data_IF_839481160350
#
_entry.id   IF_839481160350
#
_cell.length_a   1.000
_cell.length_b   1.000
_cell.length_c   1.000
_cell.angle_alpha   90.00
_cell.angle_beta   90.00
_cell.angle_gamma   90.00
#
_symmetry.space_group_name_H-M   'P 1'
#
loop_
_entity.id
_entity.type
_entity.pdbx_description
1 polymer ?
#
# COMPACT_ATOMS: atom_id res chain seq x y z
N UNK A 1 34.94 -19.54 2.71
CA UNK A 1 35.83 -19.72 3.48
C UNK A 1 35.66 -18.79 4.41
N UNK A 2 35.55 -17.93 5.38
CA UNK A 2 35.97 -17.16 6.32
C UNK A 2 37.62 -16.81 6.87
N UNK A 3 38.17 -16.25 6.32
CA UNK A 3 39.48 -16.23 7.30
C UNK A 3 39.43 -15.26 8.35
N UNK A 4 39.73 -15.85 9.51
CA UNK A 4 39.46 -14.20 10.74
C UNK A 4 41.08 -13.78 11.03
N UNK A 5 41.05 -12.70 10.95
CA UNK A 5 42.17 -12.03 11.28
C UNK A 5 42.20 -12.12 12.59
N UNK A 6 43.54 -12.12 13.34
CA UNK A 6 43.85 -12.22 14.63
C UNK A 6 42.95 -10.88 15.56
N UNK A 7 42.85 -9.33 15.07
CA UNK A 7 42.06 -9.20 15.76
C UNK A 7 40.34 -8.95 16.30
N UNK A 8 39.63 -10.21 15.50
CA UNK A 8 38.66 -10.07 15.80
C UNK A 8 38.07 -9.24 14.55
N UNK A 9 38.46 -9.07 13.25
CA UNK A 9 37.92 -7.83 12.46
C UNK A 9 37.68 -9.19 11.64
N UNK A 10 36.68 -8.80 11.08
CA UNK A 10 35.93 -10.02 9.49
C UNK A 10 36.57 -9.11 8.51
N UNK A 11 37.77 -9.46 8.13
CA UNK A 11 38.16 -9.02 6.61
C UNK A 11 37.02 -9.33 5.13
N UNK A 12 35.75 -8.78 4.95
CA UNK A 12 35.57 -8.99 3.55
C UNK A 12 36.00 -9.01 2.58
N UNK A 13 36.46 -10.63 1.71
CA UNK A 13 37.12 -10.35 0.27
C UNK A 13 36.14 -9.67 -0.84
N UNK A 14 37.16 -9.22 -1.13
CA UNK A 14 36.65 -8.61 -2.88
C UNK A 14 35.73 -9.24 -3.49
N UNK A 15 35.80 -10.19 -3.43
CA UNK A 15 35.04 -11.59 -3.95
C UNK A 15 33.58 -12.34 -3.50
N UNK A 16 33.28 -11.32 -2.07
CA UNK A 16 32.65 -12.21 -1.24
C UNK A 16 31.06 -11.98 -1.82
N UNK A 17 30.74 -10.92 -2.36
CA UNK A 17 29.40 -10.94 -3.61
C UNK A 17 29.18 -11.96 -4.81
N UNK A 18 30.18 -12.24 -5.07
CA UNK A 18 30.56 -13.13 -5.97
C UNK A 18 30.46 -15.01 -5.51
N UNK A 19 31.29 -15.30 -4.29
CA UNK A 19 30.69 -16.29 -4.05
C UNK A 19 29.60 -16.90 -3.10
N UNK A 20 28.99 -15.19 -2.58
CA UNK A 20 27.87 -15.68 -1.84
C UNK A 20 26.76 -15.74 -3.14
N UNK A 21 27.00 -15.50 -3.82
CA UNK A 21 25.73 -15.24 -5.40
C UNK A 21 25.79 -16.85 -5.68
N UNK A 22 27.54 -17.56 -5.89
CA UNK A 22 27.30 -19.04 -6.44
C UNK A 22 27.06 -19.84 -5.03
N UNK A 23 27.40 -19.52 -4.22
CA UNK A 23 26.89 -20.32 -3.27
C UNK A 23 25.49 -20.03 -2.73
N UNK A 24 24.32 -19.45 -3.30
CA UNK A 24 23.06 -19.69 -3.51
C UNK A 24 22.90 -20.03 -4.37
N UNK A 25 23.46 -19.76 -5.74
CA UNK A 25 22.98 -20.62 -6.90
C UNK A 25 22.93 -22.06 -7.28
N UNK A 26 24.18 -22.36 -6.16
CA UNK A 26 24.36 -23.96 -5.50
C UNK A 26 23.41 -24.30 -4.87
N UNK A 27 23.06 -23.77 -3.98
CA UNK A 27 22.18 -24.58 -2.99
C UNK A 27 20.49 -24.17 -3.76
N UNK A 28 19.97 -23.65 -4.35
CA UNK A 28 18.87 -23.18 -4.70
C UNK A 28 18.57 -23.56 -6.05
N UNK A 29 19.68 -23.23 -7.27
CA UNK A 29 19.25 -23.17 -8.21
C UNK A 29 19.25 -21.94 -8.88
N UNK A 30 18.86 -21.54 -10.18
CA UNK A 30 18.57 -20.55 -10.59
C UNK A 30 17.19 -20.84 -9.82
N UNK A 31 16.59 -19.58 -9.21
CA UNK A 31 15.40 -19.60 -8.68
C UNK A 31 14.63 -17.99 -8.76
N UNK A 32 13.85 -18.17 -9.60
CA UNK A 32 13.59 -17.02 -10.32
C UNK A 32 12.79 -16.56 -8.71
N UNK A 33 12.98 -15.48 -8.18
CA UNK A 33 12.78 -14.73 -7.28
C UNK A 33 11.75 -13.77 -7.53
N UNK A 34 10.74 -14.10 -7.40
CA UNK A 34 9.56 -13.30 -7.19
C UNK A 34 9.40 -12.46 -5.87
N UNK A 35 10.12 -11.21 -5.85
CA UNK A 35 9.71 -10.33 -4.68
C UNK A 35 8.25 -9.46 -4.82
N UNK A 36 7.40 -9.78 -4.15
CA UNK A 36 6.23 -9.52 -3.46
C UNK A 36 6.15 -8.06 -2.47
N UNK A 37 5.65 -7.08 -2.34
CA UNK A 37 5.31 -6.34 -1.57
C UNK A 37 4.12 -7.01 -0.92
N UNK A 38 4.17 -6.94 0.37
CA UNK A 38 2.73 -7.11 1.26
C UNK A 38 2.21 -6.46 1.40
N UNK A 39 2.72 -5.53 2.43
CA UNK A 39 1.77 -4.19 2.93
C UNK A 39 3.42 -2.81 2.37
N UNK A 40 3.11 -1.71 2.05
CA UNK A 40 4.28 -1.08 1.21
C UNK A 40 4.55 -0.29 2.63
N UNK A 41 4.18 -0.56 4.33
CA UNK A 41 4.90 0.13 5.37
C UNK A 41 5.69 -1.04 6.10
N UNK A 42 7.02 -0.15 6.32
CA UNK A 42 7.81 -1.35 6.75
C UNK A 42 7.23 -1.88 8.24
N UNK A 43 7.64 -3.04 8.60
CA UNK A 43 6.92 -3.87 9.23
C UNK A 43 7.13 -3.56 11.18
N UNK A 44 7.76 -2.60 11.35
CA UNK A 44 7.67 -1.88 12.76
C UNK A 44 6.81 -0.37 12.75
N UNK A 45 6.33 -0.22 11.45
CA UNK A 45 5.35 1.20 11.38
C UNK A 45 4.57 0.61 11.82
N UNK A 46 3.59 -1.16 11.30
CA UNK A 46 2.56 -1.27 10.91
C UNK A 46 1.75 -1.53 12.62
N UNK A 47 2.51 -1.57 13.75
CA UNK A 47 1.51 -1.47 15.06
C UNK A 47 0.76 -0.41 15.18
N UNK A 48 1.74 0.77 14.87
CA UNK A 48 0.70 2.39 14.77
C UNK A 48 -0.15 2.45 13.52
N UNK A 49 -0.03 1.90 12.93
CA UNK A 49 -0.91 1.94 11.30
C UNK A 49 -2.08 2.17 11.34
N UNK A 50 -2.69 3.30 11.36
CA UNK A 50 -3.98 3.70 11.09
C UNK A 50 -4.83 3.54 9.94
N UNK A 51 -4.86 2.01 10.04
CA UNK A 51 -5.60 1.43 8.50
C UNK A 51 -4.88 0.03 8.41
N UNK A 52 -5.49 -1.10 8.01
CA UNK A 52 -5.37 -2.33 7.79
C UNK A 52 -4.13 -2.96 7.45
N UNK A 53 -3.12 -3.14 8.26
CA UNK A 53 -1.69 -3.82 7.46
C UNK A 53 -1.98 -5.41 7.32
N UNK A 54 -0.34 -5.94 6.82
CA UNK A 54 -0.07 -7.30 6.81
C UNK A 54 -0.32 -8.25 8.18
N UNK A 55 -0.45 -7.62 9.51
CA UNK A 55 -0.06 -8.23 10.51
C UNK A 55 -1.85 -8.37 10.66
N UNK A 56 -2.48 -8.08 9.90
CA UNK A 56 -3.80 -8.14 10.39
C UNK A 56 -4.11 -9.39 9.62
N UNK A 57 -3.67 -9.39 8.23
CA UNK A 57 -4.14 -10.25 7.56
C UNK A 57 -3.70 -11.67 7.74
N UNK A 58 -2.22 -12.19 8.21
CA UNK A 58 -1.92 -13.22 8.51
C UNK A 58 -2.60 -13.37 10.07
N UNK A 59 -2.90 -12.68 11.11
CA UNK A 59 -3.90 -12.83 12.44
C UNK A 59 -5.17 -13.21 11.59
N UNK A 60 -5.63 -12.73 10.60
CA UNK A 60 -6.76 -13.43 9.79
C UNK A 60 -7.08 -14.45 9.22
N UNK A 61 -5.44 -14.88 8.75
CA UNK A 61 -5.30 -16.24 8.20
C UNK A 61 -5.47 -15.98 6.60
N UNK A 62 -5.77 -14.45 6.80
CA UNK A 62 -5.62 -14.00 4.80
C UNK A 62 -4.69 -13.90 4.31
N UNK A 63 -3.15 -14.31 4.77
CA UNK A 63 -2.13 -13.37 4.38
C UNK A 63 -1.23 -15.25 5.05
N UNK A 64 0.01 -15.24 3.86
CA UNK A 64 1.01 -16.41 4.71
C UNK A 64 1.74 -15.54 5.72
N UNK A 65 2.29 -15.96 6.58
CA UNK A 65 3.48 -15.25 7.49
C UNK A 65 4.66 -16.02 7.74
N UNK A 66 5.92 -15.96 8.11
CA UNK A 66 6.50 -16.16 8.40
C UNK A 66 6.40 -17.36 9.07
N UNK A 67 6.82 -18.55 9.10
CA UNK A 67 6.72 -19.43 10.12
C UNK A 67 7.66 -19.84 11.48
N UNK A 68 8.98 -19.52 10.93
CA UNK A 68 10.36 -19.78 12.11
C UNK A 68 11.01 -18.84 11.30
N UNK A 69 12.09 -18.41 12.98
CA UNK A 69 13.37 -17.40 12.37
C UNK A 69 13.01 -15.98 12.72
N UNK A 70 13.98 -15.58 12.87
CA UNK A 70 14.02 -13.86 13.46
C UNK A 70 12.88 -12.91 12.84
N UNK A 71 12.32 -13.09 11.91
CA UNK A 71 11.63 -12.26 11.31
C UNK A 71 10.00 -12.85 11.04
N UNK A 72 9.74 -14.03 12.20
CA UNK A 72 8.69 -14.87 12.60
C UNK A 72 8.46 -14.11 14.14
N UNK A 73 9.47 -14.80 14.67
CA UNK A 73 9.43 -13.74 16.52
C UNK A 73 9.24 -12.48 16.38
N UNK A 74 9.97 -11.24 15.10
CA UNK A 74 9.24 -10.11 15.20
C UNK A 74 8.05 -9.75 14.98
N UNK A 75 7.46 -10.56 13.48
CA UNK A 75 6.06 -10.63 13.26
C UNK A 75 5.12 -10.80 14.36
N UNK A 76 5.18 -11.65 15.39
CA UNK A 76 5.03 -12.38 16.44
C UNK A 76 4.83 -10.92 17.22
N UNK A 77 5.69 -10.65 17.97
CA UNK A 77 6.01 -9.21 18.70
C UNK A 77 5.67 -8.20 18.12
N UNK A 78 5.23 -7.84 16.88
CA UNK A 78 4.81 -7.10 16.71
C UNK A 78 3.18 -7.04 16.23
N UNK A 79 2.91 -7.97 15.92
CA UNK A 79 1.45 -8.63 16.23
C UNK A 79 0.73 -8.61 17.40
N UNK A 80 0.92 -8.39 18.92
CA UNK A 80 1.18 -8.16 19.65
C UNK A 80 0.70 -6.91 20.22
N UNK A 81 1.65 -6.32 20.06
CA UNK A 81 1.98 -4.73 20.03
C UNK A 81 0.72 -3.79 19.79
N UNK A 82 0.50 -4.43 18.16
CA UNK A 82 -0.73 -3.71 17.13
C UNK A 82 -1.62 -4.19 17.45
N UNK A 83 -1.92 -5.78 18.37
CA UNK A 83 -3.41 -5.63 18.75
C UNK A 83 -4.09 -4.73 20.06
N UNK A 84 -2.72 -4.79 20.97
CA UNK A 84 -3.15 -3.42 22.52
C UNK A 84 -3.11 -2.07 21.79
N UNK A 85 -2.06 -1.56 20.59
CA UNK A 85 -2.71 0.06 19.91
C UNK A 85 -4.51 -0.46 19.56
N UNK A 86 -4.71 -1.25 18.96
CA UNK A 86 -5.76 -1.12 18.34
C UNK A 86 -7.19 -1.13 19.09
N UNK A 87 -6.50 -2.41 20.52
CA UNK A 87 -7.78 -2.13 21.77
C UNK A 87 -7.74 -0.71 22.22
N UNK A 88 -6.49 -0.02 22.50
CA UNK A 88 -6.35 1.19 23.23
C UNK A 88 -7.22 2.67 22.16
N UNK A 89 -7.65 2.17 20.55
CA UNK A 89 -8.43 2.98 20.13
C UNK A 89 -9.92 2.58 19.84
N UNK A 90 -10.49 1.53 21.08
CA UNK A 90 -11.38 0.58 21.11
C UNK A 90 -11.83 -0.24 19.51
N UNK A 91 -10.89 -0.52 18.98
CA UNK A 91 -10.83 -1.50 18.31
C UNK A 91 -10.26 -3.00 18.05
N UNK A 92 -11.67 -3.90 18.09
CA UNK A 92 -10.76 -5.83 17.88
C UNK A 92 -10.39 -5.97 19.94
N UNK A 93 -10.41 -7.21 20.20
CA UNK A 93 -10.16 -7.65 21.25
C UNK A 93 -9.17 -7.19 22.03
N UNK A 94 -7.76 -7.13 21.51
CA UNK A 94 -6.48 -7.33 21.93
C UNK A 94 -5.66 -8.07 22.05
N UNK A 95 -6.28 -9.25 21.25
CA UNK A 95 -5.59 -10.17 20.97
C UNK A 95 -5.84 -10.10 19.33
N UNK A 96 -4.11 -11.00 18.85
CA UNK A 96 -3.86 -10.92 17.47
C UNK A 96 -4.64 -11.79 16.65
N UNK A 97 -5.53 -11.41 16.50
CA UNK A 97 -7.02 -12.44 16.12
C UNK A 97 -7.00 -11.61 14.94
N UNK A 98 -8.04 -12.39 13.80
CA UNK A 98 -8.62 -11.37 12.67
C UNK A 98 -9.97 -10.56 13.27
N UNK A 99 -9.71 -9.42 12.51
CA UNK A 99 -10.58 -8.16 12.75
C UNK A 99 -11.61 -8.14 11.84
N UNK A 100 -12.89 -8.22 12.46
CA UNK A 100 -14.40 -8.07 12.10
C UNK A 100 -14.56 -7.13 11.20
N UNK A 101 -15.73 -7.15 10.42
CA UNK A 101 -15.75 -6.24 9.29
C UNK A 101 -16.41 -4.33 9.64
N UNK A 102 -16.39 -4.48 10.75
CA UNK A 102 -16.64 -3.14 11.66
C UNK A 102 -15.34 -2.54 12.26
N UNK A 103 -14.43 -3.13 12.72
CA UNK A 103 -13.22 -2.79 12.41
C UNK A 103 -12.35 -2.48 11.64
N UNK A 104 -12.35 -2.94 10.40
CA UNK A 104 -12.19 -3.26 9.22
C UNK A 104 -12.81 -1.85 8.83
N UNK A 105 -13.77 -1.66 8.71
CA UNK A 105 -14.49 -0.48 8.42
C UNK A 105 -13.85 0.94 8.95
N UNK A 106 -13.64 0.57 10.35
CA UNK A 106 -13.22 1.86 10.99
C UNK A 106 -11.94 2.29 10.72
N UNK A 107 -11.06 1.07 10.76
CA UNK A 107 -9.59 1.20 10.57
C UNK A 107 -9.39 2.00 8.93
N UNK A 108 -10.87 1.51 7.98
CA UNK A 108 -10.54 1.79 6.42
C UNK A 108 -11.34 3.61 6.49
N UNK A 109 -12.00 4.04 7.12
CA UNK A 109 -12.07 5.53 7.31
C UNK A 109 -10.96 6.14 8.17
N UNK A 110 -10.49 5.58 9.15
CA UNK A 110 -9.19 5.94 9.76
C UNK A 110 -8.02 6.43 9.00
N UNK A 111 -7.49 5.26 7.31
CA UNK A 111 -6.49 5.26 6.88
C UNK A 111 -7.30 6.42 5.93
N UNK A 112 -8.75 6.44 5.37
CA UNK A 112 -8.66 7.56 4.62
C UNK A 112 -8.38 9.44 5.03
N UNK A 113 -8.95 9.72 6.65
CA UNK A 113 -8.75 10.31 6.68
C UNK A 113 -7.59 10.93 6.81
N UNK A 114 -6.19 10.19 6.89
CA UNK A 114 -5.11 10.37 6.90
C UNK A 114 -4.84 10.86 5.77
N UNK A 115 -4.88 9.60 4.72
CA UNK A 115 -4.44 10.45 3.35
C UNK A 115 -5.21 11.92 2.89
N UNK A 116 -6.67 11.89 3.23
CA UNK A 116 -7.41 13.26 3.23
C UNK A 116 -6.07 14.53 3.70
N UNK A 117 -5.87 14.24 4.74
CA UNK A 117 -5.48 15.36 5.73
C UNK A 117 -3.13 15.80 4.60
N UNK A 118 -2.86 14.49 4.82
CA UNK A 118 -1.61 14.70 3.62
C UNK A 118 -1.92 15.35 2.20
N UNK A 119 -2.64 14.94 1.64
CA UNK A 119 -3.06 15.20 0.30
C UNK A 119 -3.51 17.10 0.18
N UNK A 120 -4.22 18.01 2.10
CA UNK A 120 -4.53 18.91 1.94
C UNK A 120 -6.30 18.92 1.34
N UNK A 121 -6.85 17.16 0.86
CA UNK A 121 -8.01 17.58 0.67
C UNK A 121 -8.87 17.35 1.64
N UNK A 122 -9.03 17.86 2.96
CA UNK A 122 -10.52 18.21 3.69
C UNK A 122 -11.23 18.59 3.34
N UNK A 123 -12.48 18.15 4.07
CA UNK A 123 -13.83 18.65 3.56
C UNK A 123 -14.55 18.08 2.63
N UNK A 124 -13.80 17.56 1.49
CA UNK A 124 -14.87 17.00 0.69
C UNK A 124 -15.03 15.38 0.84
N UNK A 125 -16.28 15.16 0.05
CA UNK A 125 -16.77 13.25 0.42
C UNK A 125 -15.37 12.64 -0.70
N UNK A 126 -15.41 11.32 0.11
CA UNK A 126 -14.20 10.78 -0.57
C UNK A 126 -14.85 9.60 -0.75
N UNK A 127 -14.92 9.20 -2.05
CA UNK A 127 -15.97 7.79 -2.70
C UNK A 127 -15.02 7.34 -3.56
N UNK A 128 -15.64 5.65 -3.03
CA UNK A 128 -15.01 4.71 -4.13
C UNK A 128 -15.30 5.03 -5.73
N UNK A 129 -14.84 4.97 -6.71
CA UNK A 129 -15.35 4.48 -8.09
C UNK A 129 -16.11 3.47 -8.43
N UNK A 130 -17.11 3.57 -8.26
CA UNK A 130 -18.25 2.45 -8.87
C UNK A 130 -18.25 1.91 -10.36
N UNK A 131 -18.72 0.43 -10.54
CA UNK A 131 -18.77 0.00 -11.72
C UNK A 131 -19.81 0.68 -12.90
N UNK A 132 -19.27 0.79 -13.88
CA UNK A 132 -20.31 1.84 -14.77
C UNK A 132 -20.36 2.71 -14.60
N UNK A 133 -20.01 3.42 -13.38
CA UNK A 133 -20.48 4.99 -13.34
C UNK A 133 -19.67 5.57 -13.18
N UNK A 134 -19.93 6.71 -14.64
CA UNK A 134 -17.85 7.24 -15.04
C UNK A 134 -17.92 8.50 -13.91
N UNK A 135 -16.75 8.74 -13.95
CA UNK A 135 -16.56 10.17 -12.46
C UNK A 135 -15.16 10.95 -13.66
N UNK A 136 -14.96 12.20 -13.55
CA UNK A 136 -13.80 12.93 -13.99
C UNK A 136 -13.83 13.83 -13.00
N UNK A 137 -12.43 14.27 -13.10
CA UNK A 137 -11.75 15.35 -11.72
C UNK A 137 -10.08 15.26 -12.05
N UNK A 138 -9.32 16.10 -11.58
CA UNK A 138 -7.52 16.09 -12.18
C UNK A 138 -7.33 14.95 -11.06
N UNK A 139 -6.00 13.84 -11.51
CA UNK A 139 -5.58 12.97 -10.76
C UNK A 139 -4.37 13.82 -9.94
N UNK A 140 -4.70 13.93 -8.92
CA UNK A 140 -3.70 14.17 -7.68
C UNK A 140 -2.65 13.41 -7.47
N UNK A 141 -2.47 12.11 -6.80
CA UNK A 141 -1.38 11.55 -6.32
C UNK A 141 -2.08 9.90 -5.97
N UNK A 142 -1.50 8.70 -6.17
CA UNK A 142 -2.08 7.84 -5.67
C UNK A 142 -1.81 7.76 -4.33
N UNK A 143 -2.58 6.63 -3.87
CA UNK A 143 -2.69 6.44 -2.51
C UNK A 143 -2.93 4.83 -2.12
N UNK A 144 -1.66 4.35 -1.00
CA UNK A 144 -1.82 2.94 -0.77
C UNK A 144 -2.62 3.03 0.23
N UNK A 145 -3.69 2.25 0.28
CA UNK A 145 -4.82 1.95 1.32
C UNK A 145 -5.58 0.29 0.91
N UNK A 146 -5.72 0.19 2.44
CA UNK A 146 -6.15 -1.46 2.50
C UNK A 146 -5.72 -2.51 1.79
N UNK A 147 -4.14 -2.56 1.72
CA UNK A 147 -3.22 -2.87 0.82
C UNK A 147 -3.07 -2.83 -0.56
N UNK A 148 -3.82 -2.00 -1.23
CA UNK A 148 -4.18 -1.82 -2.77
C UNK A 148 -3.47 -0.29 -2.78
N UNK A 149 -3.27 -0.32 -3.77
CA UNK A 149 -2.86 1.34 -4.87
C UNK A 149 -4.31 1.95 -4.76
N UNK A 150 -4.29 2.97 -4.95
CA UNK A 150 -5.66 4.06 -5.55
C UNK A 150 -5.08 5.08 -6.04
N UNK A 151 -5.60 5.22 -6.97
CA UNK A 151 -5.91 6.54 -7.99
C UNK A 151 -6.36 7.80 -7.15
N UNK A 152 -5.94 9.39 -6.46
CA UNK A 152 -6.62 10.07 -6.10
C UNK A 152 -7.10 10.59 -7.53
N UNK A 153 -8.70 10.95 -7.05
CA UNK A 153 -9.11 12.06 -8.52
C UNK A 153 -9.69 12.89 -7.92
N UNK A 154 -9.29 14.10 -7.60
CA UNK A 154 -9.77 15.68 -7.13
C UNK A 154 -10.71 15.91 -8.02
N UNK A 155 -12.45 15.91 -7.79
CA UNK A 155 -13.51 16.96 -8.37
C UNK A 155 -13.09 18.26 -7.71
N UNK A 156 -14.35 19.06 -8.28
CA UNK A 156 -14.94 20.43 -7.72
C UNK A 156 -15.56 19.92 -6.18
N UNK A 157 -16.68 18.60 -6.13
CA UNK A 157 -17.10 18.40 -5.35
C UNK A 157 -16.71 17.02 -4.12
N UNK A 158 -16.00 16.36 -4.73
CA UNK A 158 -15.62 14.93 -4.24
C UNK A 158 -14.13 14.48 -4.75
N UNK A 159 -13.86 13.67 -3.73
CA UNK A 159 -12.31 13.20 -4.11
C UNK A 159 -13.19 11.43 -4.34
N UNK A 160 -12.30 11.22 -5.89
CA UNK A 160 -12.83 9.36 -6.04
C UNK A 160 -11.29 8.81 -6.29
N UNK A 161 -11.30 7.55 -5.28
CA UNK A 161 -10.43 6.57 -4.97
C UNK A 161 -10.70 5.39 -6.46
N UNK A 162 -10.43 5.29 -7.53
CA UNK A 162 -10.33 4.46 -8.66
C UNK A 162 -9.34 3.77 -8.74
N UNK A 163 -9.11 2.52 -8.70
CA UNK A 163 -7.86 1.81 -9.16
C UNK A 163 -6.81 2.50 -9.95
N UNK A 164 -5.49 1.99 -9.54
CA UNK A 164 -4.44 2.43 -9.79
C UNK A 164 -3.82 2.06 -11.29
N UNK A 165 -3.29 2.85 -11.92
CA UNK A 165 -2.19 2.05 -13.10
C UNK A 165 -0.86 2.85 -13.13
N UNK A 166 0.17 2.33 -12.78
CA UNK A 166 1.51 3.00 -13.71
C UNK A 166 1.41 4.21 -14.51
N UNK A 167 0.53 3.93 -15.31
CA UNK A 167 0.82 4.83 -16.39
C UNK A 167 0.28 6.57 -16.22
N UNK A 168 -0.35 6.23 -15.08
CA UNK A 168 -1.68 7.62 -14.31
C UNK A 168 -0.35 8.29 -13.63
N UNK A 169 0.95 7.76 -13.00
CA UNK A 169 2.07 8.64 -12.59
C UNK A 169 2.52 9.87 -13.48
N UNK A 170 2.58 9.75 -15.33
CA UNK A 170 2.77 10.57 -16.29
C UNK A 170 1.72 11.62 -16.25
N UNK A 171 0.36 11.22 -16.31
CA UNK A 171 -0.91 12.39 -15.70
C UNK A 171 -1.05 12.71 -14.86
N UNK A 172 0.08 13.24 -13.75
CA UNK A 172 -0.15 13.88 -12.90
C UNK A 172 -0.68 15.37 -13.24
N UNK A 173 -1.35 15.66 -12.09
CA UNK A 173 -2.07 17.07 -12.00
C UNK A 173 -2.52 16.85 -13.62
N UNK A 174 -3.34 16.04 -14.36
CA UNK A 174 -4.29 16.44 -15.52
C UNK A 174 -5.29 16.23 -15.59
N UNK A 175 -6.34 16.66 -16.46
CA UNK A 175 -7.79 16.32 -16.40
C UNK A 175 -7.93 15.24 -16.99
N UNK A 176 -8.89 14.05 -16.04
CA UNK A 176 -9.34 12.76 -16.94
C UNK A 176 -10.80 13.10 -16.86
N UNK A 177 -11.08 11.59 -17.55
CA UNK A 177 -12.53 10.91 -17.23
C UNK A 177 -12.44 9.21 -17.15
N UNK A 178 -12.91 9.32 -16.08
CA UNK A 178 -12.95 7.48 -16.10
C UNK A 178 -13.80 6.97 -16.00
N UNK A 179 -14.08 5.26 -16.16
CA UNK A 179 -15.41 4.75 -15.94
C UNK A 179 -14.78 2.98 -15.35
N UNK A 180 -15.03 2.64 -14.08
CA UNK A 180 -15.05 1.29 -14.03
C UNK A 180 -15.45 0.41 -14.33
N UNK A 181 -14.67 -0.43 -15.66
CA UNK A 181 -14.94 -1.69 -16.18
C UNK A 181 -14.11 -2.93 -15.84
N UNK A 182 -14.86 -4.40 -15.37
CA UNK A 182 -14.46 -5.48 -14.95
C UNK A 182 -13.04 -5.26 -14.21
N UNK A 183 -13.44 -3.84 -12.83
CA UNK A 183 -12.24 -3.87 -12.09
C UNK A 183 -10.92 -3.54 -12.95
N UNK A 184 -10.97 -2.64 -13.74
CA UNK A 184 -10.06 -2.15 -13.97
C UNK A 184 -10.59 -0.59 -14.96
N UNK A 185 -9.83 0.33 -14.88
CA UNK A 185 -10.42 1.41 -15.40
C UNK A 185 -9.70 2.32 -16.88
N UNK A 186 -10.89 2.51 -17.44
CA UNK A 186 -10.58 3.23 -19.16
C UNK A 186 -10.45 4.61 -18.64
N UNK A 187 -9.27 4.99 -18.37
CA UNK A 187 -9.09 6.31 -18.19
C UNK A 187 -8.81 7.09 -19.62
N UNK A 188 -9.67 8.42 -19.46
CA UNK A 188 -9.23 9.36 -21.16
C UNK A 188 -8.83 10.96 -20.65
N UNK A 189 -7.77 11.31 -20.95
CA UNK A 189 -7.09 12.29 -20.40
C UNK A 189 -7.97 13.16 -21.77
N UNK A 190 -7.19 14.57 -21.35
CA UNK A 190 -7.57 15.78 -22.19
C UNK A 190 -8.55 16.71 -22.43
N UNK A 191 -10.13 15.85 -21.89
CA UNK A 191 -11.19 16.62 -21.73
C UNK A 191 -11.23 17.56 -20.67
N UNK A 192 -11.14 18.62 -20.89
CA UNK A 192 -11.04 19.80 -19.66
C UNK A 192 -12.45 20.61 -20.25
N UNK A 193 -13.24 20.33 -19.66
CA UNK A 193 -14.45 21.19 -20.05
C UNK A 193 -14.27 22.64 -19.68
N UNK A 194 -13.17 23.07 -20.11
CA UNK A 194 -12.73 24.30 -20.27
C UNK A 194 -13.19 25.42 -21.52
N UNK A 195 -13.40 26.05 -21.75
CA UNK A 195 -14.57 27.02 -22.31
C UNK A 195 -14.54 27.11 -23.81
N UNK A 196 -15.04 26.68 -24.49
CA UNK A 196 -15.75 26.88 -25.96
C UNK A 196 -16.95 28.24 -25.68
N UNK A 197 -16.25 29.67 -25.56
CA UNK A 197 -17.11 30.94 -25.84
C UNK A 197 -17.06 31.17 -27.12
N UNK A 198 -17.33 30.61 -28.06
CA UNK A 198 -17.19 30.92 -29.52
C UNK A 198 -18.34 32.07 -29.58
N UNK A 199 -18.00 33.02 -29.80
CA UNK A 199 -19.41 34.26 -30.14
C UNK A 199 -19.43 34.17 -31.69
N UNK A 200 -20.80 34.34 -31.63
CA UNK A 200 -21.63 34.30 -32.98
C UNK A 200 -20.70 36.14 -32.90
N UNK A 201 -20.15 36.72 -34.20
CA UNK A 201 -20.51 37.90 -35.06
C UNK A 201 -19.49 37.56 -36.48
#
# INVERSE_FOLDING_TARGET
MRSRASDGQFAIPEDYLAKASAADQARHGAVDLEVRVLDVRPLELQPQARGVTWLDKVASGLAKGPVSGALADEAKALGLQRAEVLKSWGIGSGAPMGLGERERRQLWEMELEGQMERLGQTGKPMVRAQEGKRFSGVYLDRAHMGGRTYAVIESKTAVTLAPWRPALEACRGQALTGVLQGGQVDFRFGQSRGRGLGLEL
#
